data_IF_887994508206
#
_entry.id   IF_887994508206
#
_cell.length_a   1.000
_cell.length_b   1.000
_cell.length_c   1.000
_cell.angle_alpha   90.00
_cell.angle_beta   90.00
_cell.angle_gamma   90.00
#
_symmetry.space_group_name_H-M   'P 1'
#
loop_
_entity.id
_entity.type
_entity.pdbx_description
1 polymer ?
#
# COMPACT_ATOMS: atom_id res chain seq x y z
N UNK A 1 5.27 -12.44 2.98
CA UNK A 1 4.65 -11.36 2.54
C UNK A 1 3.34 -10.75 2.82
N UNK A 2 2.78 -9.72 3.00
CA UNK A 2 1.04 -9.08 3.18
C UNK A 2 0.24 -9.92 2.47
N UNK A 3 -0.88 -10.02 3.00
CA UNK A 3 -1.95 -10.43 2.75
C UNK A 3 -3.10 -9.90 1.48
N UNK A 4 -2.55 -8.22 1.59
CA UNK A 4 -2.93 -7.68 0.65
C UNK A 4 -2.56 -7.79 -1.25
N UNK A 5 -1.58 -8.47 -1.33
CA UNK A 5 -0.59 -8.98 -2.34
C UNK A 5 -1.58 -9.90 -2.86
N UNK A 6 -2.08 -11.00 -2.13
CA UNK A 6 -2.66 -12.01 -2.30
C UNK A 6 -4.25 -12.13 -2.58
N UNK A 7 -5.12 -10.81 -1.72
CA UNK A 7 -6.55 -10.42 -2.05
C UNK A 7 -6.08 -9.77 -3.54
N UNK A 8 -5.29 -9.23 -3.69
CA UNK A 8 -5.60 -7.93 -5.17
C UNK A 8 -4.75 -8.98 -6.47
N UNK A 9 -4.09 -10.01 -6.31
CA UNK A 9 -3.49 -10.96 -7.24
C UNK A 9 -4.70 -11.82 -7.55
N UNK A 10 -5.66 -12.27 -6.38
CA UNK A 10 -7.00 -13.02 -6.76
C UNK A 10 -7.97 -12.02 -7.36
N UNK A 11 -7.88 -10.95 -7.61
CA UNK A 11 -8.88 -9.83 -7.79
C UNK A 11 -8.20 -9.73 -9.14
N UNK A 12 -6.89 -9.73 -9.61
CA UNK A 12 -6.46 -9.47 -10.66
C UNK A 12 -6.70 -10.94 -11.69
N UNK A 13 -6.59 -12.18 -10.96
CA UNK A 13 -6.74 -13.07 -11.97
C UNK A 13 -8.32 -13.27 -12.54
N UNK A 14 -9.27 -12.82 -11.02
CA UNK A 14 -10.62 -13.08 -11.96
C UNK A 14 -11.46 -11.46 -12.84
N UNK A 15 -10.77 -10.92 -12.93
CA UNK A 15 -10.87 -9.76 -13.62
C UNK A 15 -10.16 -10.05 -15.17
N UNK A 16 -9.13 -10.74 -14.88
CA UNK A 16 -8.33 -11.13 -16.39
C UNK A 16 -8.28 -12.24 -17.14
N UNK A 17 -8.70 -13.33 -16.32
CA UNK A 17 -9.39 -14.43 -17.09
C UNK A 17 -10.69 -15.06 -16.77
N UNK A 18 -11.56 -14.27 -15.67
CA UNK A 18 -12.93 -14.67 -15.22
C UNK A 18 -12.78 -15.44 -13.82
N UNK A 19 -14.18 -15.98 -13.34
CA UNK A 19 -14.08 -16.47 -12.15
C UNK A 19 -14.21 -18.19 -12.43
N UNK A 20 -14.34 -18.56 -13.75
CA UNK A 20 -14.18 -20.28 -13.55
C UNK A 20 -12.69 -20.28 -13.46
N UNK A 21 -11.65 -19.55 -13.89
CA UNK A 21 -10.38 -19.37 -13.99
C UNK A 21 -9.57 -19.73 -12.52
N UNK A 22 -10.28 -18.56 -11.86
CA UNK A 22 -10.29 -18.29 -9.67
C UNK A 22 -10.43 -19.68 -9.48
N UNK A 23 -11.57 -19.81 -9.72
CA UNK A 23 -12.08 -21.63 -9.22
C UNK A 23 -11.17 -22.41 -9.60
N UNK A 24 -10.95 -22.70 -10.33
CA UNK A 24 -9.80 -23.73 -10.83
C UNK A 24 -8.74 -23.66 -10.12
N UNK A 25 -7.70 -22.62 -10.38
CA UNK A 25 -6.84 -22.20 -9.03
C UNK A 25 -7.32 -22.27 -7.85
N UNK A 26 -7.85 -22.04 -7.20
CA UNK A 26 -8.13 -22.15 -5.62
C UNK A 26 -8.26 -24.05 -5.14
N UNK A 27 -9.08 -24.46 -6.60
CA UNK A 27 -9.04 -25.95 -6.47
C UNK A 27 -7.84 -26.34 -6.28
N UNK A 28 -7.03 -26.00 -7.49
CA UNK A 28 -5.78 -26.69 -7.28
C UNK A 28 -4.78 -26.29 -6.27
N UNK A 29 -5.20 -25.05 -6.06
CA UNK A 29 -3.86 -24.90 -4.41
C UNK A 29 -4.85 -25.56 -3.31
N UNK A 30 -5.77 -26.51 -3.26
CA UNK A 30 -7.08 -27.46 -2.06
C UNK A 30 -7.07 -26.07 -1.32
N UNK A 31 -7.39 -25.07 -1.69
CA UNK A 31 -7.42 -23.59 -0.73
C UNK A 31 -9.23 -23.77 0.03
N UNK A 32 -9.35 -24.03 1.12
CA UNK A 32 -10.92 -23.76 2.06
C UNK A 32 -10.82 -22.51 1.73
N UNK A 33 -12.33 -22.04 2.00
CA UNK A 33 -13.18 -21.17 1.41
C UNK A 33 -12.57 -20.17 3.32
N UNK A 34 -12.17 -21.05 4.58
CA UNK A 34 -11.66 -20.15 5.61
C UNK A 34 -10.14 -20.25 5.65
N UNK A 35 -9.68 -20.39 4.43
CA UNK A 35 -8.15 -20.42 3.83
C UNK A 35 -8.03 -18.80 3.62
N UNK A 36 -9.07 -18.31 2.71
CA UNK A 36 -9.32 -16.91 1.56
C UNK A 36 -8.40 -15.72 2.24
N UNK A 37 -7.63 -15.21 1.46
CA UNK A 37 -6.17 -14.44 1.99
C UNK A 37 -7.11 -13.46 3.10
N UNK A 38 -7.00 -12.87 4.22
CA UNK A 38 -7.07 -11.30 4.66
C UNK A 38 -6.25 -10.51 4.38
N UNK A 39 -5.97 -9.15 4.14
CA UNK A 39 -5.41 -8.50 4.09
C UNK A 39 -4.05 -7.88 4.85
N UNK A 40 -4.78 -7.94 6.01
CA UNK A 40 -3.47 -7.57 7.52
C UNK A 40 -2.89 -8.56 7.57
N UNK A 41 -3.09 -10.19 7.33
CA UNK A 41 -2.24 -11.17 7.61
C UNK A 41 -0.64 -11.16 7.28
N UNK A 42 -0.19 -11.94 7.72
CA UNK A 42 1.22 -12.14 6.89
C UNK A 42 1.61 -13.50 6.38
N UNK A 43 1.60 -13.93 5.02
CA UNK A 43 1.86 -15.23 4.45
C UNK A 43 3.27 -15.62 4.48
N UNK A 44 3.55 -16.66 4.02
CA UNK A 44 4.92 -17.33 3.72
C UNK A 44 4.92 -16.72 2.50
N UNK A 45 6.27 -16.23 1.94
CA UNK A 45 6.28 -15.96 0.45
C UNK A 45 6.50 -16.76 -0.37
N UNK A 46 6.45 -18.44 0.11
CA UNK A 46 6.25 -19.76 -0.60
C UNK A 46 5.05 -19.60 -1.62
N UNK A 47 3.57 -19.78 -0.58
CA UNK A 47 2.37 -19.22 -0.94
C UNK A 47 1.62 -18.42 -2.33
N UNK A 48 2.77 -16.94 -2.43
CA UNK A 48 2.48 -16.71 -3.57
C UNK A 48 3.05 -17.20 -4.62
N UNK A 49 4.63 -17.66 -4.91
CA UNK A 49 5.11 -18.28 -5.83
C UNK A 49 4.54 -19.26 -5.96
N UNK A 50 4.06 -20.21 -5.36
CA UNK A 50 3.13 -21.16 -5.58
C UNK A 50 1.77 -20.82 -5.85
N UNK A 51 0.84 -19.68 -5.74
CA UNK A 51 -0.17 -18.99 -6.58
C UNK A 51 0.37 -18.64 -8.07
N UNK A 52 1.49 -18.07 -8.17
CA UNK A 52 1.64 -17.63 -9.14
C UNK A 52 2.49 -18.94 -10.39
N UNK A 53 2.56 -19.40 -9.86
CA UNK A 53 3.09 -21.23 -10.77
C UNK A 53 1.90 -21.62 -10.98
N UNK A 54 1.02 -21.74 -10.15
CA UNK A 54 -0.44 -22.22 -10.79
C UNK A 54 -0.83 -21.07 -11.60
N UNK A 55 -0.75 -20.24 -11.61
CA UNK A 55 -1.71 -19.45 -12.66
C UNK A 55 -0.77 -19.50 -14.10
N UNK A 56 0.28 -19.63 -13.67
CA UNK A 56 1.30 -19.87 -14.85
C UNK A 56 1.07 -21.33 -15.87
N UNK A 57 1.08 -22.16 -14.92
CA UNK A 57 0.43 -23.20 -15.69
C UNK A 57 -0.77 -23.50 -16.33
N UNK A 58 -1.86 -22.87 -15.94
CA UNK A 58 -2.96 -22.38 -16.27
C UNK A 58 -2.94 -21.43 -16.95
N UNK A 59 -2.45 -20.17 -17.15
CA UNK A 59 -2.34 -19.35 -18.46
C UNK A 59 -1.63 -19.47 -19.32
N UNK A 60 -1.75 -19.23 -20.63
CA UNK A 60 -0.55 -19.62 -21.94
C UNK A 60 0.57 -18.19 -21.36
N UNK A 61 0.49 -17.35 -20.48
CA UNK A 61 1.62 -16.09 -20.31
C UNK A 61 2.44 -16.66 -19.37
N UNK A 62 3.60 -15.95 -19.80
CA UNK A 62 4.88 -16.42 -18.25
C UNK A 62 4.90 -15.56 -17.44
N UNK A 63 5.37 -16.49 -16.52
CA UNK A 63 5.56 -16.02 -15.05
C UNK A 63 5.88 -14.44 -15.00
N UNK A 64 6.69 -13.73 -16.16
CA UNK A 64 7.29 -12.57 -16.17
C UNK A 64 5.92 -11.60 -16.41
N UNK A 65 5.43 -12.20 -17.51
CA UNK A 65 4.59 -11.22 -18.32
C UNK A 65 2.87 -11.34 -16.99
N UNK A 66 3.01 -12.41 -16.30
CA UNK A 66 1.83 -12.22 -15.43
C UNK A 66 1.70 -11.35 -14.23
N UNK A 67 3.57 -10.94 -13.42
CA UNK A 67 4.09 -10.61 -12.68
C UNK A 67 3.90 -9.24 -13.23
N UNK A 68 4.23 -8.51 -14.13
CA UNK A 68 4.22 -7.40 -14.91
C UNK A 68 3.02 -6.89 -14.85
N UNK A 69 1.27 -7.78 -15.24
CA UNK A 69 0.43 -7.09 -15.49
C UNK A 69 -0.18 -7.20 -14.16
N UNK A 70 -0.07 -7.91 -13.46
CA UNK A 70 -0.17 -7.61 -11.73
C UNK A 70 0.17 -6.56 -11.06
N UNK A 71 1.73 -6.34 -11.28
CA UNK A 71 2.02 -5.10 -10.36
C UNK A 71 1.71 -4.22 -10.74
N UNK A 72 1.64 -4.02 -12.51
CA UNK A 72 0.06 -2.68 -12.61
C UNK A 72 -1.20 -2.13 -12.13
N UNK A 73 -1.38 -3.69 -12.45
CA UNK A 73 -2.79 -3.90 -11.97
C UNK A 73 -2.97 -3.53 -10.45
N UNK A 74 -2.06 -4.08 -9.59
CA UNK A 74 -2.03 -3.56 -7.96
C UNK A 74 -2.29 -1.72 -7.60
N UNK A 75 -1.45 -1.21 -8.32
CA UNK A 75 -1.33 0.22 -8.29
C UNK A 75 -2.69 0.85 -8.95
N UNK A 76 -3.00 0.43 -9.61
CA UNK A 76 -4.27 0.92 -10.23
C UNK A 76 -5.69 0.24 -9.21
N UNK A 77 -5.75 -0.92 -8.87
CA UNK A 77 -6.68 -1.30 -8.47
C UNK A 77 -7.59 -0.87 -7.04
N UNK A 78 -8.68 -0.50 -6.71
CA UNK A 78 -9.20 0.17 -5.94
C UNK A 78 -9.50 0.07 -4.78
N UNK A 79 -9.13 -1.85 -4.24
CA UNK A 79 -8.80 -2.38 -2.55
C UNK A 79 -7.25 -1.29 -2.35
N UNK A 80 -6.41 -1.20 -3.31
CA UNK A 80 -5.42 -0.67 -2.79
C UNK A 80 -5.43 0.78 -2.37
N UNK A 81 -6.20 1.57 -3.72
CA UNK A 81 -6.97 2.96 -3.11
C UNK A 81 -7.45 3.21 -2.06
N UNK A 82 -8.01 2.57 -1.69
CA UNK A 82 -9.14 2.04 -0.71
C UNK A 82 -8.15 2.00 1.15
N UNK A 83 -7.58 1.10 0.68
CA UNK A 83 -6.60 0.80 2.08
C UNK A 83 -5.26 1.20 2.22
N UNK A 84 -4.11 1.67 1.06
CA UNK A 84 -2.89 2.93 0.87
C UNK A 84 -3.72 4.01 0.63
N UNK A 85 -4.81 4.75 1.24
CA UNK A 85 -4.51 6.25 0.29
C UNK A 85 -4.48 6.92 1.11
N UNK A 86 -4.35 7.15 2.38
CA UNK A 86 -3.51 7.67 2.89
C UNK A 86 -1.90 8.23 2.82
N UNK A 87 -1.61 6.84 2.22
CA UNK A 87 0.18 7.14 1.48
C UNK A 87 0.25 7.57 -0.18
N UNK A 88 -0.96 6.89 -0.37
CA UNK A 88 -1.02 7.47 -2.60
C UNK A 88 -1.71 9.03 -2.42
N UNK A 89 -2.38 9.41 -1.47
CA UNK A 89 -2.80 10.68 -1.57
C UNK A 89 -1.41 11.82 -1.42
N UNK A 90 -0.10 10.94 -0.97
CA UNK A 90 0.82 12.49 -0.68
C UNK A 90 1.69 12.34 -2.06
N UNK A 91 1.31 11.30 -3.08
CA UNK A 91 2.04 11.52 -4.57
C UNK A 91 0.96 12.35 -5.38
N UNK A 92 1.96 13.12 -5.97
CA UNK A 92 1.19 14.10 -7.48
C UNK A 92 1.60 13.62 -8.38
N UNK A 93 2.88 12.99 -8.61
CA UNK A 93 3.25 12.07 -10.36
C UNK A 93 3.82 10.51 -9.86
N UNK A 94 3.85 9.56 -10.77
CA UNK A 94 4.52 8.52 -10.89
C UNK A 94 6.20 8.57 -10.63
N UNK A 95 6.70 9.87 -10.67
CA UNK A 95 7.87 9.80 -10.07
C UNK A 95 7.85 9.97 -8.41
N UNK A 96 7.34 10.55 -7.86
CA UNK A 96 6.81 11.01 -6.56
C UNK A 96 6.34 9.76 -5.76
N UNK A 97 5.86 9.12 -6.70
CA UNK A 97 5.04 8.02 -5.46
C UNK A 97 6.17 7.09 -5.97
N UNK A 98 7.00 6.92 -6.93
CA UNK A 98 8.34 5.72 -6.54
C UNK A 98 8.99 6.58 -5.75
N UNK A 99 9.17 8.10 -5.47
CA UNK A 99 10.00 8.61 -4.03
C UNK A 99 9.53 7.89 -2.39
N UNK A 100 7.80 8.27 -2.79
CA UNK A 100 7.57 7.63 -1.57
C UNK A 100 7.31 6.07 -1.01
N UNK A 101 7.23 5.11 -2.34
CA UNK A 101 8.08 3.97 -1.80
C UNK A 101 8.90 3.47 -1.06
N UNK A 102 9.59 4.32 -1.30
CA UNK A 102 11.15 4.00 -0.64
C UNK A 102 10.45 4.16 1.21
N UNK A 103 10.09 4.96 1.62
CA UNK A 103 10.28 5.26 2.99
C UNK A 103 9.17 4.86 3.45
N UNK A 104 7.75 4.58 2.09
CA UNK A 104 6.94 3.61 2.94
C UNK A 104 7.28 2.06 3.33
N UNK A 105 8.26 1.47 2.16
CA UNK A 105 8.90 0.29 2.64
C UNK A 105 9.78 0.11 3.74
N UNK A 106 10.53 0.95 4.40
CA UNK A 106 11.51 1.43 5.43
C UNK A 106 10.57 1.21 6.62
N UNK A 107 9.43 2.30 6.29
CA UNK A 107 8.27 2.45 7.23
C UNK A 107 7.37 0.77 7.84
N UNK A 108 7.33 0.11 6.75
CA UNK A 108 6.51 -0.96 7.06
C UNK A 108 7.58 -1.80 7.69
N UNK A 109 9.44 -1.96 7.61
CA UNK A 109 10.06 -3.16 7.83
C UNK A 109 10.21 -2.84 9.58
N UNK A 110 9.71 -1.31 10.09
CA UNK A 110 10.08 -1.50 11.54
C UNK A 110 8.34 -1.49 12.07
N UNK A 111 7.70 -2.15 11.76
CA UNK A 111 6.61 -2.91 12.33
C UNK A 111 6.56 -3.73 12.63
N UNK A 112 6.06 -4.13 13.87
CA UNK A 112 5.96 -5.84 15.01
C UNK A 112 5.88 -7.12 13.73
N UNK A 113 5.14 -6.70 13.16
CA UNK A 113 4.17 -7.99 12.06
C UNK A 113 5.33 -8.66 11.37
N UNK A 114 6.78 -7.88 11.40
CA UNK A 114 7.41 -9.15 11.07
C UNK A 114 7.59 -8.85 9.27
N UNK A 115 6.96 -7.80 8.49
CA UNK A 115 7.00 -8.15 7.03
C UNK A 115 8.49 -7.18 6.32
N UNK A 116 9.08 -7.81 5.90
CA UNK A 116 9.79 -7.74 5.02
C UNK A 116 9.78 -7.14 3.46
N UNK A 117 9.55 -6.11 2.99
CA UNK A 117 9.72 -5.59 2.38
C UNK A 117 11.21 -5.04 1.40
N UNK A 118 10.72 -4.85 0.18
CA UNK A 118 12.14 -5.25 -1.01
C UNK A 118 12.69 -3.35 -0.48
N UNK A 119 14.26 -2.92 -0.53
CA UNK A 119 15.14 -1.74 -0.26
C UNK A 119 15.10 -1.51 -1.65
N UNK A 120 14.71 -0.12 -1.73
CA UNK A 120 15.05 0.91 -2.63
C UNK A 120 15.47 2.22 -2.19
N UNK A 121 16.32 1.94 -3.76
CA UNK A 121 17.22 4.07 -3.60
C UNK A 121 17.29 4.02 -4.52
N UNK A 122 17.25 5.65 -4.90
CA UNK A 122 17.17 6.61 -6.55
C UNK A 122 18.49 7.57 -6.14
N UNK A 123 19.11 7.00 -7.75
CA UNK A 123 19.34 8.02 -8.14
C UNK A 123 19.01 9.10 -9.04
N UNK A 124 19.30 10.66 -8.80
CA UNK A 124 18.46 11.47 -9.55
C UNK A 124 19.27 11.86 -10.60
N UNK A 125 18.35 11.65 -11.77
CA UNK A 125 19.42 11.90 -13.50
C UNK A 125 19.37 12.90 -14.05
N UNK A 126 17.77 13.89 -13.99
CA UNK A 126 17.34 15.03 -13.91
C UNK A 126 16.31 15.77 -13.19
N UNK A 127 17.05 17.12 -13.19
CA UNK A 127 16.33 17.80 -12.11
C UNK A 127 14.64 18.26 -12.02
N UNK A 128 14.37 17.93 -13.63
CA UNK A 128 12.70 17.91 -13.91
C UNK A 128 11.56 17.10 -13.13
N UNK A 129 12.45 16.32 -12.73
CA UNK A 129 11.75 14.87 -11.64
C UNK A 129 10.87 13.77 -12.98
N UNK A 130 11.77 13.54 -13.89
CA UNK A 130 11.13 12.64 -14.85
C UNK A 130 11.85 11.51 -15.36
N UNK A 131 13.29 11.86 -14.50
CA UNK A 131 14.39 10.47 -15.20
C UNK A 131 14.98 10.10 -13.36
N UNK A 132 14.78 8.53 -13.27
CA UNK A 132 15.96 8.39 -12.07
C UNK A 132 16.28 6.89 -12.49
N UNK A 133 17.39 6.95 -11.83
CA UNK A 133 17.71 5.30 -11.71
C UNK A 133 17.09 4.75 -9.95
N UNK A 134 16.48 3.89 -10.11
CA UNK A 134 15.57 2.98 -9.06
C UNK A 134 16.60 1.51 -8.91
N UNK A 135 17.17 1.63 -7.98
CA UNK A 135 17.47 0.14 -7.12
C UNK A 135 16.46 -0.41 -6.47
N UNK A 136 16.41 -1.76 -7.25
CA UNK A 136 15.69 -2.76 -5.65
C UNK A 136 16.52 -3.84 -5.47
N UNK A 137 16.28 -3.74 -4.37
CA UNK A 137 16.99 -4.92 -3.39
C UNK A 137 15.83 -6.02 -3.10
N UNK A 138 16.01 -7.01 -2.97
CA UNK A 138 14.87 -8.17 -2.32
C UNK A 138 15.27 -9.40 -2.66
N UNK A 139 15.13 -10.23 -2.21
CA UNK A 139 15.26 -11.82 -2.01
C UNK A 139 14.76 -12.57 -3.13
N UNK A 140 13.15 -12.04 -3.03
CA UNK A 140 12.52 -12.36 -3.49
C UNK A 140 12.65 -12.48 -5.13
N UNK A 141 13.15 -11.34 -5.91
CA UNK A 141 13.56 -11.47 -7.05
C UNK A 141 12.12 -11.00 -8.03
N UNK A 142 11.17 -10.07 -7.21
CA UNK A 142 9.68 -10.03 -8.06
C UNK A 142 10.33 -8.74 -9.06
N UNK A 143 11.00 -8.90 -9.79
CA UNK A 143 11.84 -7.61 -10.38
C UNK A 143 10.48 -7.14 -11.67
N UNK A 144 9.87 -7.97 -12.40
CA UNK A 144 9.01 -7.83 -12.89
C UNK A 144 7.21 -7.29 -12.84
N UNK A 145 7.18 -7.59 -11.28
CA UNK A 145 6.18 -6.81 -10.24
C UNK A 145 6.30 -5.57 -10.24
N UNK A 146 7.76 -5.07 -9.74
CA UNK A 146 8.39 -3.54 -9.50
C UNK A 146 8.36 -3.18 -11.36
N UNK A 147 8.67 -3.94 -12.51
CA UNK A 147 8.71 -3.21 -13.48
C UNK A 147 7.19 -2.18 -13.60
N UNK A 148 5.82 -3.54 -13.85
CA UNK A 148 4.65 -3.63 -13.42
C UNK A 148 4.00 -2.00 -12.70
N UNK A 149 4.59 -2.21 -11.72
CA UNK A 149 4.00 -1.17 -10.41
C UNK A 149 4.83 -0.16 -11.35
N UNK A 150 5.39 0.22 -11.63
CA UNK A 150 6.24 1.60 -12.45
C UNK A 150 5.08 2.08 -13.40
N UNK A 151 4.58 1.08 -14.31
CA UNK A 151 3.88 1.48 -15.17
C UNK A 151 2.60 1.86 -14.78
N UNK A 152 2.09 1.12 -13.75
CA UNK A 152 0.95 1.23 -13.32
C UNK A 152 1.01 2.70 -12.42
N UNK A 153 1.90 3.11 -11.59
CA UNK A 153 2.43 4.32 -11.02
C UNK A 153 2.05 5.60 -12.14
N UNK A 154 2.46 5.38 -13.29
CA UNK A 154 2.84 6.71 -14.43
C UNK A 154 1.08 6.98 -14.83
N UNK A 155 0.76 5.72 -15.16
CA UNK A 155 -1.23 5.73 -15.26
C UNK A 155 -2.24 5.94 -14.74
N UNK A 156 -1.55 5.74 -13.13
CA UNK A 156 -2.58 6.16 -12.06
C UNK A 156 -2.62 7.64 -12.18
N UNK A 157 -1.35 8.79 -12.58
CA UNK A 157 -1.19 10.14 -12.75
C UNK A 157 -1.81 11.00 -14.41
N UNK A 158 -2.16 10.34 -14.97
CA UNK A 158 -2.46 10.35 -17.21
C UNK A 158 -1.03 10.49 -17.06
N UNK A 159 0.35 9.89 -17.04
CA UNK A 159 1.69 9.65 -17.65
C UNK A 159 1.83 8.02 -17.99
N UNK A 160 2.95 8.41 -18.72
CA UNK A 160 3.13 6.93 -19.41
C UNK A 160 5.31 6.67 -19.15
N UNK A 161 5.04 5.49 -18.43
CA UNK A 161 6.68 5.10 -18.28
C UNK A 161 7.41 4.66 -19.39
N UNK A 162 8.68 4.91 -19.65
CA UNK A 162 9.68 3.84 -20.18
C UNK A 162 10.72 3.79 -19.08
N UNK A 163 10.95 1.83 -19.22
CA UNK A 163 11.88 1.28 -18.13
C UNK A 163 12.81 0.42 -19.11
N UNK A 164 14.13 0.94 -18.63
CA UNK A 164 15.19 -0.07 -19.25
C UNK A 164 16.02 -0.51 -17.99
N UNK A 165 16.24 -2.17 -17.71
CA UNK A 165 16.72 -2.73 -16.80
C UNK A 165 18.29 -3.30 -17.19
N UNK A 166 19.39 -2.40 -16.22
CA UNK A 166 20.48 -2.18 -16.56
C UNK A 166 21.32 -3.58 -15.63
N UNK A 167 20.84 -3.80 -14.65
CA UNK A 167 21.33 -4.73 -13.89
C UNK A 167 20.12 -5.73 -13.29
N UNK A 168 20.04 -6.98 -13.25
CA UNK A 168 18.83 -7.65 -12.89
C UNK A 168 19.12 -8.70 -11.82
N UNK A 169 18.18 -9.49 -10.54
CA UNK A 169 18.74 -10.47 -9.92
C UNK A 169 18.22 -11.59 -10.88
N UNK A 170 17.30 -11.42 -11.25
CA UNK A 170 16.91 -12.90 -12.06
C UNK A 170 18.47 -13.22 -13.07
N UNK A 171 19.61 -12.36 -13.49
CA UNK A 171 20.82 -12.66 -14.35
C UNK A 171 21.38 -12.97 -13.51
N UNK A 172 21.38 -13.08 -11.88
CA UNK A 172 22.97 -13.24 -11.31
C UNK A 172 23.14 -12.09 -10.70
N UNK A 173 22.82 -10.74 -11.16
CA UNK A 173 23.42 -9.99 -10.20
C UNK A 173 23.00 -9.22 -9.05
N UNK A 174 23.34 -9.02 -7.84
CA UNK A 174 23.46 -8.48 -6.51
C UNK A 174 21.80 -7.76 -6.03
N UNK A 175 21.91 -7.06 -7.06
CA UNK A 175 20.74 -5.74 -7.28
C UNK A 175 19.90 -5.61 -8.63
N UNK A 176 18.86 -5.15 -8.68
CA UNK A 176 18.19 -4.55 -9.74
C UNK A 176 18.24 -3.38 -9.70
N UNK A 177 19.18 -2.70 -11.07
CA UNK A 177 19.11 -1.43 -11.51
C UNK A 177 18.15 -1.12 -12.50
N UNK A 178 17.60 -0.41 -12.68
CA UNK A 178 16.36 0.17 -13.65
C UNK A 178 16.58 1.37 -13.82
N UNK A 179 17.08 1.71 -15.09
CA UNK A 179 16.36 3.13 -15.67
C UNK A 179 14.85 3.51 -16.16
N UNK A 180 14.14 4.85 -15.38
CA UNK A 180 12.96 4.96 -15.18
C UNK A 180 13.04 6.19 -16.02
N UNK A 181 11.89 6.59 -16.94
CA UNK A 181 11.85 7.71 -17.28
C UNK A 181 10.19 8.41 -17.77
N UNK A 182 9.72 9.10 -17.40
CA UNK A 182 8.01 9.66 -17.18
C UNK A 182 7.59 10.53 -17.93
N UNK A 183 6.93 9.81 -18.78
CA UNK A 183 6.54 11.19 -19.83
C UNK A 183 5.11 11.86 -19.83
N UNK A 184 4.75 12.62 -20.74
CA UNK A 184 3.08 12.86 -20.49
C UNK A 184 3.10 14.48 -19.26
N UNK A 185 1.92 14.88 -19.12
CA UNK A 185 1.62 15.76 -18.27
C UNK A 185 0.30 14.98 -17.27
N UNK A 186 1.25 14.81 -16.19
CA UNK A 186 -0.20 14.12 -15.41
C UNK A 186 -0.92 15.30 -14.80
N UNK A 187 -2.09 14.96 -13.98
CA UNK A 187 -3.03 15.75 -14.01
C UNK A 187 -2.82 16.77 -13.04
N UNK A 188 -2.00 16.94 -12.34
CA UNK A 188 -1.10 17.90 -11.25
C UNK A 188 -0.24 18.45 -11.96
N UNK A 189 0.17 18.30 -12.92
CA UNK A 189 0.85 19.84 -14.09
C UNK A 189 -0.20 20.26 -14.83
N UNK A 190 -1.31 19.82 -14.70
CA UNK A 190 -2.27 20.41 -15.75
C UNK A 190 -3.42 20.57 -14.46
N UNK A 191 -3.52 20.74 -13.43
CA UNK A 191 -4.41 21.15 -12.37
C UNK A 191 -4.49 22.65 -12.45
N UNK A 192 -6.05 22.82 -12.74
CA UNK A 192 -6.36 23.56 -12.87
C UNK A 192 -6.65 24.33 -10.77
N UNK A 193 -6.74 25.68 -10.80
CA UNK A 193 -7.54 26.01 -9.34
C UNK A 193 -8.14 25.20 -8.79
N UNK A 194 -9.93 24.77 -9.43
CA UNK A 194 -10.72 24.39 -9.05
C UNK A 194 -10.18 22.56 -8.45
N UNK A 195 -9.18 21.91 -9.63
CA UNK A 195 -8.21 20.89 -9.44
C UNK A 195 -7.90 20.28 -8.34
N UNK A 196 -7.28 21.68 -7.41
CA UNK A 196 -6.14 21.54 -6.93
C UNK A 196 -7.06 21.46 -5.29
N UNK A 197 -8.16 22.61 -5.16
CA UNK A 197 -9.03 22.56 -4.35
C UNK A 197 -9.93 21.37 -4.25
N UNK A 198 -10.88 20.98 -4.89
CA UNK A 198 -11.48 19.24 -4.66
C UNK A 198 -10.39 18.61 -4.13
N UNK A 199 -9.17 18.27 -4.21
CA UNK A 199 -7.89 17.71 -4.23
C UNK A 199 -7.50 17.78 -2.97
N UNK A 200 -7.53 19.08 -2.44
CA UNK A 200 -7.85 19.64 -0.57
C UNK A 200 -8.29 18.93 -0.14
N UNK A 201 -9.97 19.10 -0.57
CA UNK A 201 -10.98 18.74 -0.23
C UNK A 201 -10.32 17.30 0.27
N UNK A 202 -10.59 16.74 -1.28
CA UNK A 202 -10.36 14.64 -0.57
C UNK A 202 -8.86 14.84 0.00
N UNK A 203 -8.18 15.27 0.21
CA UNK A 203 -6.82 14.82 1.33
C UNK A 203 -7.32 15.87 2.90
N UNK A 204 -8.93 16.90 3.00
CA UNK A 204 -9.01 17.09 4.23
C UNK A 204 -9.74 16.02 4.58
N UNK A 205 -10.31 14.75 3.94
CA UNK A 205 -10.93 13.77 4.10
C UNK A 205 -10.07 12.28 4.77
N UNK A 206 -8.54 12.91 5.18
CA UNK A 206 -7.74 12.11 5.70
C UNK A 206 -7.65 12.62 7.68
N UNK A 207 -8.44 14.08 7.79
CA UNK A 207 -8.69 14.46 8.91
C UNK A 207 -8.39 13.75 10.15
N UNK A 208 -9.54 12.62 10.46
CA UNK A 208 -9.36 11.11 11.40
C UNK A 208 -7.92 10.98 11.85
N UNK A 209 -7.31 10.27 10.40
CA UNK A 209 -6.04 9.93 10.29
C UNK A 209 -4.82 10.33 10.76
N UNK A 210 -4.91 12.06 10.65
CA UNK A 210 -3.90 12.58 10.90
C UNK A 210 -4.33 13.07 12.72
N UNK A 211 -5.39 12.94 12.95
CA UNK A 211 -5.89 13.23 14.39
C UNK A 211 -5.85 12.16 15.36
N UNK A 212 -5.87 10.95 14.57
CA UNK A 212 -5.45 9.59 15.21
C UNK A 212 -3.69 9.21 15.72
N UNK A 213 -3.03 9.69 14.64
CA UNK A 213 -1.45 9.90 14.60
C UNK A 213 -1.21 10.55 15.48
N UNK A 214 -1.89 11.89 16.19
CA UNK A 214 -1.66 12.70 16.68
C UNK A 214 -1.90 11.93 18.44
N UNK A 215 -3.19 11.19 18.65
CA UNK A 215 -3.03 10.71 19.57
C UNK A 215 -2.54 9.66 20.34
N UNK A 216 -2.32 8.75 18.43
CA UNK A 216 -1.05 7.64 19.25
C UNK A 216 0.24 8.05 20.41
N UNK A 217 0.44 7.05 20.98
CA UNK A 217 1.32 7.67 21.82
C UNK A 217 2.76 6.88 20.78
N UNK A 218 4.01 7.53 21.29
CA UNK A 218 5.22 6.90 20.00
C UNK A 218 5.95 5.68 20.75
N UNK A 219 5.40 5.43 21.59
CA UNK A 219 6.14 3.82 21.59
C UNK A 219 5.17 2.86 22.35
N UNK A 220 5.35 1.39 22.60
CA UNK A 220 4.52 0.40 22.51
C UNK A 220 4.43 0.58 24.19
N UNK A 221 4.74 0.84 25.11
CA UNK A 221 4.79 0.64 26.78
C UNK A 221 3.50 1.69 26.97
N UNK A 222 3.86 2.52 26.09
CA UNK A 222 2.34 3.89 26.71
C UNK A 222 1.25 3.48 25.48
N UNK A 223 0.94 2.20 25.53
CA UNK A 223 -0.08 2.10 24.07
C UNK A 223 -1.69 1.88 25.14
N UNK A 224 -2.54 2.00 23.65
CA UNK A 224 -3.69 2.82 24.19
C UNK A 224 -4.55 2.22 23.81
N UNK A 225 -5.66 1.67 24.32
CA UNK A 225 -7.24 0.74 23.77
C UNK A 225 -7.74 1.52 22.44
N UNK A 226 -8.76 0.60 22.08
CA UNK A 226 -9.85 1.46 21.29
C UNK A 226 -10.45 2.54 21.66
N UNK A 227 -11.00 2.24 22.95
CA UNK A 227 -11.94 2.84 23.79
C UNK A 227 -11.17 4.21 24.00
N UNK A 228 -9.89 4.36 24.90
CA UNK A 228 -9.15 5.73 24.89
C UNK A 228 -8.55 6.38 23.50
N UNK A 229 -8.66 5.70 22.23
CA UNK A 229 -8.29 6.64 21.10
C UNK A 229 -9.94 7.39 21.23
N UNK A 230 -10.81 6.70 21.01
CA UNK A 230 -12.50 7.11 21.18
C UNK A 230 -12.31 8.50 21.98
N UNK A 231 -12.64 8.24 23.66
CA UNK A 231 -12.52 9.10 24.57
C UNK A 231 -11.60 10.44 23.90
N UNK A 232 -10.38 10.03 23.60
CA UNK A 232 -9.40 11.04 23.27
C UNK A 232 -10.10 11.88 21.73
N UNK A 233 -10.51 11.28 21.02
CA UNK A 233 -11.44 12.42 19.74
C UNK A 233 -12.38 12.96 20.39
N UNK A 234 -13.12 11.79 20.92
CA UNK A 234 -14.57 12.38 21.57
C UNK A 234 -14.35 14.10 22.21
N UNK A 235 -13.20 14.09 22.83
CA UNK A 235 -12.77 15.17 23.98
C UNK A 235 -12.11 16.35 22.99
N UNK A 236 -11.49 15.86 21.75
CA UNK A 236 -10.66 16.88 20.88
C UNK A 236 -11.48 17.85 20.30
N UNK A 237 -11.37 19.05 20.91
CA UNK A 237 -12.37 20.29 20.37
C UNK A 237 -11.38 20.90 19.10
N UNK A 238 -9.93 21.04 18.69
CA UNK A 238 -9.46 21.27 18.24
C UNK A 238 -9.58 21.86 17.17
N UNK A 239 -8.70 22.43 15.96
CA UNK A 239 -8.94 22.91 15.03
C UNK A 239 -8.43 22.12 13.89
N UNK A 240 -7.71 21.24 14.16
CA UNK A 240 -7.30 19.84 13.61
C UNK A 240 -8.33 19.18 12.78
N UNK A 241 -9.44 19.00 13.10
CA UNK A 241 -10.75 18.42 12.20
C UNK A 241 -10.51 19.57 10.84
N UNK A 242 -9.95 18.99 9.57
CA UNK A 242 -11.29 19.31 8.43
C UNK A 242 -12.25 20.14 8.81
N UNK A 243 -13.05 21.56 8.36
CA UNK A 243 -13.67 22.37 7.99
C UNK A 243 -14.86 20.86 7.57
N UNK A 244 -15.08 20.27 7.22
CA UNK A 244 -15.90 19.59 6.55
C UNK A 244 -16.39 18.48 8.05
N UNK A 245 -15.49 18.01 8.45
CA UNK A 245 -15.51 17.15 9.89
C UNK A 245 -16.31 18.06 11.16
N UNK A 246 -15.45 19.68 11.04
CA UNK A 246 -16.73 20.40 12.12
C UNK A 246 -17.58 20.56 12.05
N UNK A 247 -17.90 20.73 10.45
CA UNK A 247 -19.20 21.21 9.71
C UNK A 247 -20.23 19.50 10.63
N UNK A 248 -19.42 18.86 9.60
CA UNK A 248 -20.59 17.06 10.03
C UNK A 248 -20.25 16.66 11.32
N UNK A 249 -19.25 16.70 12.38
CA UNK A 249 -19.30 16.85 14.07
C UNK A 249 -20.45 17.20 14.61
N UNK A 250 -20.45 18.47 14.13
CA UNK A 250 -22.15 19.38 14.56
C UNK A 250 -23.19 18.47 14.06
N UNK A 251 -23.21 17.56 13.31
CA UNK A 251 -24.37 16.66 12.92
C UNK A 251 -24.59 15.41 13.37
N UNK A 252 -23.11 14.64 13.69
CA UNK A 252 -23.19 13.11 14.46
C UNK A 252 -21.62 12.96 14.64
N UNK A 253 -21.56 12.23 15.90
CA UNK A 253 -20.31 11.66 16.41
C UNK A 253 -19.84 10.61 15.39
N UNK A 254 -18.41 10.95 16.08
CA UNK A 254 -17.81 9.65 15.15
C UNK A 254 -17.99 8.13 15.23
N UNK A 255 -18.37 7.72 14.63
CA UNK A 255 -18.57 6.22 15.27
C UNK A 255 -16.98 5.32 15.36
N UNK A 256 -17.12 4.18 16.35
CA UNK A 256 -16.20 3.46 16.39
C UNK A 256 -15.54 2.67 15.16
N UNK A 257 -17.05 2.39 14.76
CA UNK A 257 -15.89 1.61 14.05
C UNK A 257 -15.35 2.37 12.56
N UNK A 258 -15.40 3.76 12.24
CA UNK A 258 -14.44 4.73 11.36
C UNK A 258 -13.30 4.73 12.43
N UNK A 259 -12.94 4.87 13.09
CA UNK A 259 -11.95 4.67 14.24
C UNK A 259 -10.95 3.63 13.85
N UNK A 260 -11.95 2.34 14.08
CA UNK A 260 -10.95 1.34 13.52
C UNK A 260 -10.72 0.98 11.64
N UNK A 261 -11.89 1.64 11.22
CA UNK A 261 -11.33 1.48 9.64
C UNK A 261 -10.06 2.38 9.29
N UNK A 262 -9.72 3.84 10.18
CA UNK A 262 -8.98 4.50 10.02
C UNK A 262 -7.23 3.76 10.51
N UNK A 263 -7.41 2.91 11.69
CA UNK A 263 -6.31 2.33 12.33
C UNK A 263 -6.05 1.47 11.56
N UNK A 264 -7.06 0.30 10.73
CA UNK A 264 -6.41 -0.85 9.82
C UNK A 264 -6.07 0.13 8.72
N UNK A 265 -6.20 1.23 8.12
CA UNK A 265 -5.47 1.59 7.00
C UNK A 265 -4.19 2.40 7.51
N UNK A 266 -4.10 2.90 8.21
CA UNK A 266 -2.31 3.53 8.70
C UNK A 266 -1.86 2.25 8.99
N UNK A 267 -2.18 0.97 10.06
CA UNK A 267 -1.34 -0.58 9.81
C UNK A 267 -1.23 -1.08 8.56
N UNK A 268 -1.90 -1.01 7.54
CA UNK A 268 -2.02 -1.05 6.18
C UNK A 268 -0.71 -0.59 5.87
N UNK A 269 -0.13 1.01 5.71
CA UNK A 269 0.89 1.26 5.58
C UNK A 269 2.36 1.74 6.19
N UNK A 270 1.66 0.97 7.47
CA UNK A 270 3.01 0.76 8.44
C UNK A 270 3.35 1.96 9.29
N UNK A 271 1.98 2.53 9.57
CA UNK A 271 2.37 3.94 10.26
C UNK A 271 1.94 3.55 11.25
N UNK A 272 1.33 2.83 11.70
CA UNK A 272 0.48 2.17 13.23
C UNK A 272 0.72 1.07 13.53
N UNK A 273 0.92 0.73 14.90
CA UNK A 273 1.43 -0.65 14.97
C UNK A 273 0.12 -0.97 16.27
N UNK A 274 -0.24 -2.19 16.68
CA UNK A 274 -0.82 -2.45 17.66
C UNK A 274 -0.03 -4.27 17.94
N UNK A 275 -0.91 -4.51 19.42
CA UNK A 275 -0.78 -6.11 19.70
C UNK A 275 -1.40 -7.10 18.83
N UNK A 276 -2.41 -6.63 17.60
CA UNK A 276 -2.56 -7.57 16.53
C UNK A 276 -2.42 -9.13 16.79
N UNK A 277 -2.74 -10.15 16.37
CA UNK A 277 -2.12 -11.14 16.29
C UNK A 277 -1.15 -11.66 17.07
N UNK A 278 -0.89 -11.03 18.74
CA UNK A 278 -0.35 -12.01 19.95
C UNK A 278 -1.73 -12.76 20.55
N UNK A 279 -1.56 -13.94 21.19
CA UNK A 279 -2.03 -14.89 21.73
C UNK A 279 -3.19 -13.90 22.78
N UNK A 280 -4.77 -14.15 22.83
CA UNK A 280 -5.67 -13.26 23.15
C UNK A 280 -5.60 -11.97 22.64
N UNK A 281 -5.20 -11.76 22.05
CA UNK A 281 -5.59 -9.93 21.23
C UNK A 281 -7.54 -10.54 20.76
N UNK A 282 -8.27 -9.64 21.14
CA UNK A 282 -9.29 -9.51 21.05
C UNK A 282 -9.65 -7.98 20.24
N UNK A 283 -10.61 -7.64 19.95
CA UNK A 283 -11.03 -6.51 19.66
C UNK A 283 -11.03 -5.22 20.87
N UNK A 284 -11.47 -5.61 21.98
CA UNK A 284 -11.33 -5.27 23.24
C UNK A 284 -10.21 -4.87 23.92
N UNK A 285 -9.42 -5.73 23.59
CA UNK A 285 -8.12 -5.80 24.44
C UNK A 285 -6.47 -5.47 23.51
N UNK A 286 -7.35 -5.03 22.21
CA UNK A 286 -6.02 -4.59 21.58
C UNK A 286 -5.72 -3.17 21.74
N UNK A 287 -4.20 -3.01 21.97
CA UNK A 287 -3.53 -1.63 22.45
C UNK A 287 -3.03 -1.09 20.67
N UNK A 288 -2.96 0.06 20.59
CA UNK A 288 -2.02 0.51 19.40
C UNK A 288 -0.94 1.94 19.81
N UNK A 289 0.00 1.90 19.03
CA UNK A 289 0.85 2.92 18.82
C UNK A 289 1.46 3.55 17.53
N UNK A 290 1.95 4.82 17.80
CA UNK A 290 2.62 4.83 16.45
C UNK A 290 3.95 3.77 16.61
N UNK A 291 4.06 3.18 15.21
CA UNK A 291 5.23 2.44 14.21
C UNK A 291 6.15 3.27 14.13
N UNK A 292 7.56 2.49 15.23
CA UNK A 292 8.85 3.49 14.79
C UNK A 292 8.81 3.93 13.96
N UNK A 293 9.53 5.19 14.05
CA UNK A 293 10.21 5.70 12.60
C UNK A 293 11.76 5.75 12.70
N UNK A 294 12.68 4.79 13.43
CA UNK A 294 13.70 4.79 14.04
C UNK A 294 14.10 3.14 14.24
N UNK A 295 15.13 2.91 14.17
CA UNK A 295 15.59 1.27 14.38
C UNK A 295 16.27 1.81 15.61
#
# INVERSE_FOLDING_TARGET
MKGIIFVVWEKYLQERFGSPFLKHYRDTLSEMPEQLPVTSRVYPDEAFFKGVQTANSMSSLSTDRLLFEYGRYFILNGLVEYLCGYLLAQAWTGYDLLLLMRDAHAQMRRTPDGVMPPLFSYDVVSDDHQHMVLTYDSPRKLCSLLEGAIHGSAERFGEKAKTHQITCMKRGDAVCRMDVQFFGSSWAKKATPQMIQQEKERLSKQGLSNLILQILPPNSADSISMEEIKRAIDQHQGPYFPEIYQRQRHLEPVHVSQVYTVLAKLQQVGLVASTANKPGDTFMSRHYWLAPTTD
#
